data_IF_050015772099
#
_entry.id   IF_050015772099
#
_cell.length_a   1.000
_cell.length_b   1.000
_cell.length_c   1.000
_cell.angle_alpha   90.00
_cell.angle_beta   90.00
_cell.angle_gamma   90.00
#
_symmetry.space_group_name_H-M   'P 1'
#
loop_
_entity.id
_entity.type
_entity.pdbx_description
1 polymer ?
#
# COMPACT_ATOMS: atom_id res chain seq x y z
N UNK A 1 -1.73 -1.83 3.48
CA UNK A 1 -2.13 -0.72 3.70
C UNK A 1 -1.52 0.67 3.20
N UNK A 2 -2.51 1.27 2.43
CA UNK A 2 -2.18 2.47 1.54
C UNK A 2 -3.02 3.50 2.49
N UNK A 3 -2.28 4.94 2.44
CA UNK A 3 -2.67 6.40 2.88
C UNK A 3 -2.39 7.14 1.99
N UNK A 4 -3.26 8.21 1.54
CA UNK A 4 -3.52 9.70 1.25
C UNK A 4 -2.48 10.38 1.90
N UNK A 5 -1.87 11.53 1.40
CA UNK A 5 -0.79 12.55 2.03
C UNK A 5 -1.68 13.01 2.85
N UNK A 6 -3.10 12.76 3.45
CA UNK A 6 -3.75 13.74 4.75
C UNK A 6 -3.48 12.64 5.48
N UNK A 7 -2.85 11.83 5.49
CA UNK A 7 -3.28 10.36 6.50
C UNK A 7 -4.51 9.57 6.44
N UNK A 8 -5.33 9.66 5.69
CA UNK A 8 -6.70 8.88 5.32
C UNK A 8 -6.22 7.46 4.56
N UNK A 9 -6.97 6.56 5.35
CA UNK A 9 -6.67 5.01 4.53
C UNK A 9 -7.47 5.14 3.80
N UNK A 10 -6.88 4.54 2.61
CA UNK A 10 -7.57 4.15 1.71
C UNK A 10 -8.01 2.98 0.93
N UNK A 11 -6.72 2.25 1.53
CA UNK A 11 -6.85 0.32 1.15
C UNK A 11 -6.20 -0.29 2.19
N UNK A 12 -6.80 -1.65 2.30
CA UNK A 12 -6.69 -1.92 3.19
C UNK A 12 -6.62 -3.50 2.33
N UNK A 13 -5.30 -4.10 2.27
CA UNK A 13 -5.40 -6.00 1.93
C UNK A 13 -4.94 -6.69 2.79
N UNK A 14 -4.62 -7.86 3.00
CA UNK A 14 -4.39 -8.74 3.80
C UNK A 14 -3.33 -9.31 2.85
N UNK A 15 -1.98 -9.98 3.07
CA UNK A 15 -0.54 -10.31 1.74
C UNK A 15 -1.31 -11.98 2.35
N UNK A 16 -1.67 -12.30 1.51
CA UNK A 16 -1.88 -14.55 0.94
C UNK A 16 -0.47 -15.12 1.39
N UNK A 17 -0.71 -15.67 2.06
CA UNK A 17 0.31 -16.78 2.85
C UNK A 17 1.35 -17.71 1.23
N UNK A 18 2.55 -17.66 1.26
CA UNK A 18 2.41 -18.46 -0.38
C UNK A 18 3.09 -17.55 -1.25
N UNK A 19 2.68 -16.44 -1.85
CA UNK A 19 3.23 -15.41 -2.58
C UNK A 19 4.14 -14.86 -2.51
N UNK A 20 5.52 -15.16 -3.40
CA UNK A 20 6.33 -13.92 -3.29
C UNK A 20 6.50 -12.78 -3.83
N UNK A 21 5.27 -12.22 -4.33
CA UNK A 21 5.06 -10.99 -4.73
C UNK A 21 3.72 -10.76 -4.66
N UNK A 22 3.53 -9.93 -4.64
CA UNK A 22 1.50 -9.05 -4.23
C UNK A 22 2.02 -7.43 -5.53
N UNK A 23 1.03 -7.71 -6.09
CA UNK A 23 0.29 -6.58 -7.09
C UNK A 23 -0.99 -5.88 -6.43
N UNK A 24 -0.60 -4.97 -6.81
CA UNK A 24 -1.79 -3.92 -6.33
C UNK A 24 -2.60 -3.09 -8.05
N UNK A 25 -3.86 -3.14 -7.90
CA UNK A 25 -4.32 -2.82 -8.96
C UNK A 25 -4.72 -1.16 -8.64
N UNK A 26 -3.97 -0.06 -9.24
CA UNK A 26 -3.90 0.81 -8.38
C UNK A 26 -5.06 1.67 -10.16
N UNK A 27 -6.13 0.92 -10.32
CA UNK A 27 -7.11 1.63 -11.25
C UNK A 27 -8.20 2.43 -10.07
N UNK A 28 -8.72 3.27 -10.30
CA UNK A 28 -9.51 4.01 -9.86
C UNK A 28 -8.49 5.12 -8.55
N UNK A 29 -7.58 4.63 -8.16
CA UNK A 29 -6.97 5.95 -7.66
C UNK A 29 -6.71 6.51 -8.47
N UNK A 30 -6.83 8.20 -7.64
CA UNK A 30 -5.85 9.47 -8.67
C UNK A 30 -4.73 9.53 -8.63
N UNK A 31 -4.26 10.51 -9.38
CA UNK A 31 -2.99 10.82 -9.42
C UNK A 31 -2.22 11.10 -8.27
N UNK A 32 -1.23 11.17 -7.69
CA UNK A 32 -0.60 11.64 -6.56
C UNK A 32 0.21 10.50 -5.98
N UNK A 33 0.76 11.56 -4.88
CA UNK A 33 1.44 10.39 -4.04
C UNK A 33 0.79 9.73 -2.39
N UNK A 34 1.22 8.48 -2.24
CA UNK A 34 0.44 7.23 -1.24
C UNK A 34 1.38 7.16 -0.86
N UNK A 35 1.50 7.09 1.00
CA UNK A 35 2.08 5.93 1.64
C UNK A 35 1.63 4.63 1.91
N UNK A 36 2.43 3.64 1.65
CA UNK A 36 2.66 2.32 1.71
C UNK A 36 3.15 1.70 2.93
N UNK A 37 1.88 1.18 4.13
CA UNK A 37 2.40 0.88 5.01
C UNK A 37 2.29 -0.98 4.78
N UNK A 38 2.98 -1.67 5.27
CA UNK A 38 3.53 -3.42 5.09
C UNK A 38 3.77 -3.18 6.42
N UNK A 39 2.78 -4.34 7.27
CA UNK A 39 3.14 -5.10 8.49
C UNK A 39 3.46 -6.56 8.37
N UNK A 40 5.04 -6.61 8.33
CA UNK A 40 5.41 -8.26 8.67
C UNK A 40 5.05 -9.21 9.50
N UNK A 41 5.22 -10.03 9.32
CA UNK A 41 4.62 -11.51 10.32
C UNK A 41 5.47 -11.24 11.72
N UNK A 42 6.63 -10.86 11.81
CA UNK A 42 7.26 -10.38 13.10
C UNK A 42 6.66 -9.27 14.55
N UNK A 43 5.46 -8.41 13.55
CA UNK A 43 5.03 -7.38 13.90
C UNK A 43 5.40 -5.88 13.35
N UNK A 44 6.66 -6.01 12.44
CA UNK A 44 7.40 -4.70 12.27
C UNK A 44 6.57 -4.45 11.07
N UNK A 45 6.85 -2.77 10.50
CA UNK A 45 6.42 -2.31 9.87
C UNK A 45 7.58 -1.58 8.28
N UNK A 46 7.48 -2.32 7.18
CA UNK A 46 7.96 -1.40 5.96
C UNK A 46 7.14 -0.23 5.73
N UNK A 47 7.88 0.96 5.66
CA UNK A 47 7.00 2.45 5.21
C UNK A 47 7.60 2.73 3.64
N UNK A 48 6.80 2.75 2.84
CA UNK A 48 7.06 2.98 1.44
C UNK A 48 6.43 4.26 0.75
N UNK A 49 6.94 5.21 -0.09
CA UNK A 49 6.16 6.25 -1.27
C UNK A 49 5.81 5.76 -1.96
N UNK A 50 4.75 5.71 -2.56
CA UNK A 50 4.23 5.68 -3.59
C UNK A 50 3.54 6.33 -4.20
N UNK A 51 4.16 6.45 -6.01
CA UNK A 51 3.79 7.96 -6.74
C UNK A 51 2.42 7.11 -7.76
N UNK A 52 1.46 7.47 -8.20
CA UNK A 52 0.33 7.12 -9.30
C UNK A 52 0.65 8.20 -9.56
N UNK A 53 0.91 8.21 -11.16
CA UNK A 53 0.62 8.91 -12.52
C UNK A 53 -0.59 8.61 -13.65
N UNK A 54 -0.67 9.63 -14.29
CA UNK A 54 -2.01 8.92 -15.24
C UNK A 54 -1.41 8.16 -16.40
#
# INVERSE_FOLDING_TARGET
TLYDMSGREVYRSRMQPGLPEYYLDLSGFGAGVYVVRVRMRDGSFGVERMVVMD
#
